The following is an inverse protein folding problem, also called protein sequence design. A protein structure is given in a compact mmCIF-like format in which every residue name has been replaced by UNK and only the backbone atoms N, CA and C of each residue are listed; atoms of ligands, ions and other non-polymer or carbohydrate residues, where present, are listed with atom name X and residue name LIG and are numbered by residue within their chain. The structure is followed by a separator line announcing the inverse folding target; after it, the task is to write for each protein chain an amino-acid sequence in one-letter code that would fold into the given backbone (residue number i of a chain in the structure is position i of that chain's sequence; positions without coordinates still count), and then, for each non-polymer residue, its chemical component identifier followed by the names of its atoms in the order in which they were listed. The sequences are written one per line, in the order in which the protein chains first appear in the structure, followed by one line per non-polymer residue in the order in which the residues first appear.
data_IF_116620792524
#
_entry.id   IF_116620792524
#
_cell.length_a   1.000
_cell.length_b   1.000
_cell.length_c   1.000
_cell.angle_alpha   90.00
_cell.angle_beta   90.00
_cell.angle_gamma   90.00
#
_symmetry.space_group_name_H-M   'P 1'
#
loop_
_entity.id
_entity.type
_entity.pdbx_description
1 polymer ?
#
# COMPACT_ATOMS: atom_id res chain seq x y z
N UNK A 1 4.08 -0.91 13.41
CA UNK A 1 5.33 -0.25 13.71
C UNK A 1 6.24 -0.45 12.14
N UNK A 2 6.55 -1.88 12.10
CA UNK A 2 7.35 -1.82 11.21
C UNK A 2 6.80 -1.77 9.57
N UNK A 3 5.57 -1.43 9.32
CA UNK A 3 4.92 -1.36 7.64
C UNK A 3 5.40 0.60 7.12
N UNK A 4 5.48 1.17 9.04
CA UNK A 4 5.64 2.79 8.29
C UNK A 4 7.19 2.98 8.12
N UNK A 5 7.93 2.38 9.01
CA UNK A 5 9.35 2.09 8.73
C UNK A 5 9.80 1.44 7.06
N UNK A 6 9.15 0.52 7.01
CA UNK A 6 9.38 0.00 5.54
C UNK A 6 8.85 0.93 4.47
N UNK A 7 7.68 1.77 4.34
CA UNK A 7 7.54 3.39 3.51
C UNK A 7 8.24 4.07 3.39
N UNK A 8 8.78 4.36 5.02
CA UNK A 8 10.11 5.36 4.71
C UNK A 8 11.17 5.25 4.38
N UNK A 9 11.92 3.79 4.50
CA UNK A 9 12.95 3.46 4.16
C UNK A 9 12.77 3.26 2.65
N UNK A 10 11.90 3.38 2.38
CA UNK A 10 11.59 2.76 0.28
C UNK A 10 11.19 4.41 -0.19
N UNK A 11 10.83 5.36 0.14
CA UNK A 11 10.59 6.84 -0.17
C UNK A 11 12.15 7.53 -0.13
N UNK A 12 12.72 7.00 0.96
CA UNK A 12 14.36 7.75 0.74
C UNK A 12 15.20 6.47 -0.65
N UNK A 13 15.09 5.82 -1.03
CA UNK A 13 15.86 4.93 -1.72
C UNK A 13 15.08 5.17 -3.11
N UNK A 14 13.54 5.84 -3.40
CA UNK A 14 12.92 6.08 -4.40
C UNK A 14 13.51 7.43 -4.89
N UNK A 15 13.54 8.26 -4.27
CA UNK A 15 14.42 9.98 -4.21
C UNK A 15 16.05 9.43 -4.48
N UNK A 16 16.18 8.49 -3.92
CA UNK A 16 18.06 8.29 -4.41
C UNK A 16 18.25 7.72 -5.91
N UNK A 17 17.39 6.72 -6.01
CA UNK A 17 17.59 5.97 -7.53
C UNK A 17 17.24 6.80 -8.42
N UNK A 18 15.99 8.04 -7.83
CA UNK A 18 15.82 8.74 -9.64
C UNK A 18 16.08 10.15 -9.58
N UNK A 19 16.55 10.77 -7.92
CA UNK A 19 17.30 12.02 -8.29
C UNK A 19 18.70 12.15 -8.41
N UNK A 20 19.61 11.35 -7.69
CA UNK A 20 20.64 11.28 -7.50
C UNK A 20 21.52 10.66 -8.25
N UNK A 21 21.52 9.62 -8.22
CA UNK A 21 21.88 8.52 -9.28
C UNK A 21 21.81 8.68 -10.81
N UNK A 22 20.09 9.21 -11.24
CA UNK A 22 20.19 9.27 -12.28
C UNK A 22 21.17 10.49 -13.19
N UNK A 23 20.76 11.98 -12.04
CA UNK A 23 21.66 12.82 -12.15
C UNK A 23 22.60 12.52 -12.16
N UNK A 24 23.66 11.81 -11.55
CA UNK A 24 25.20 11.57 -11.39
C UNK A 24 25.58 10.51 -12.90
N UNK A 25 24.65 9.70 -13.03
CA UNK A 25 24.89 8.71 -14.48
C UNK A 25 25.10 9.73 -15.70
N UNK A 26 24.07 10.98 -16.04
CA UNK A 26 23.81 11.54 -16.82
C UNK A 26 25.11 12.52 -16.69
N UNK A 27 24.98 13.32 -16.17
CA UNK A 27 26.41 14.23 -15.79
C UNK A 27 27.84 13.47 -16.40
N UNK A 28 27.87 12.48 -15.72
CA UNK A 28 29.48 11.86 -16.19
C UNK A 28 29.19 11.40 -17.97
N UNK A 29 28.34 11.06 -18.37
CA UNK A 29 27.84 10.92 -19.55
C UNK A 29 28.25 11.84 -20.20
N UNK A 30 27.54 13.26 -19.89
CA UNK A 30 27.88 14.43 -20.97
C UNK A 30 29.25 14.80 -21.33
N UNK A 31 30.16 14.71 -19.52
CA UNK A 31 31.45 14.33 -19.90
C UNK A 31 32.83 13.61 -20.66
N UNK A 32 31.57 12.58 -20.74
CA UNK A 32 32.33 11.31 -21.46
C UNK A 32 31.81 11.40 -22.82
N UNK A 33 31.10 12.01 -23.46
CA UNK A 33 30.17 12.48 -25.04
C UNK A 33 31.31 13.77 -25.51
N UNK A 34 31.62 14.81 -24.26
CA UNK A 34 32.46 16.04 -24.28
C UNK A 34 34.04 15.93 -24.63
N UNK A 35 34.35 14.63 -24.27
CA UNK A 35 35.48 14.20 -24.10
C UNK A 35 35.86 12.73 -25.56
N UNK A 36 35.04 12.70 -26.63
CA UNK A 36 34.57 11.69 -27.68
C UNK A 36 34.74 10.35 -27.12
N UNK A 37 34.38 10.03 -25.96
CA UNK A 37 34.32 8.18 -25.49
C UNK A 37 32.76 7.94 -25.46
N UNK A 38 31.85 7.84 -26.69
CA UNK A 38 30.65 7.75 -27.25
C UNK A 38 30.30 6.15 -26.63
N UNK A 39 30.85 5.26 -26.77
CA UNK A 39 30.40 4.06 -25.88
C UNK A 39 30.60 4.36 -24.53
N UNK A 40 31.15 4.81 -23.87
CA UNK A 40 30.96 5.11 -22.68
C UNK A 40 29.76 5.98 -22.20
N UNK A 41 29.55 6.95 -23.08
CA UNK A 41 28.49 8.01 -22.73
C UNK A 41 27.29 7.12 -23.21
N UNK A 42 27.28 6.15 -23.58
CA UNK A 42 25.76 5.31 -24.09
C UNK A 42 26.42 4.18 -23.30
N UNK A 43 26.98 3.58 -22.19
CA UNK A 43 26.75 2.60 -20.84
C UNK A 43 26.33 3.03 -20.35
N UNK A 44 26.77 4.94 -19.40
CA UNK A 44 26.23 5.54 -18.62
C UNK A 44 24.84 5.89 -18.54
N UNK A 45 24.47 6.05 -20.02
CA UNK A 45 22.57 6.60 -19.99
C UNK A 45 22.16 5.64 -20.05
N UNK A 46 22.70 4.23 -20.04
CA UNK A 46 21.84 2.83 -19.98
C UNK A 46 21.61 2.78 -18.29
N UNK A 47 22.90 2.93 -17.56
CA UNK A 47 22.71 2.81 -15.97
C UNK A 47 21.69 4.30 -15.63
N UNK A 48 21.94 5.37 -15.96
CA UNK A 48 20.91 6.02 -15.28
C UNK A 48 19.44 5.76 -16.13
N UNK A 49 18.77 5.15 -17.22
CA UNK A 49 18.06 4.59 -17.23
C UNK A 49 17.05 3.06 -16.63
N UNK A 50 18.43 2.22 -16.16
CA UNK A 50 17.95 1.33 -15.23
C UNK A 50 17.64 2.09 -13.66
N UNK A 51 18.45 2.87 -12.93
CA UNK A 51 18.52 3.49 -12.03
C UNK A 51 17.05 4.22 -12.07
N UNK A 52 16.18 4.70 -12.78
CA UNK A 52 15.45 5.40 -12.94
C UNK A 52 14.19 4.12 -13.05
N UNK A 53 14.28 2.89 -13.76
CA UNK A 53 13.52 1.66 -13.49
C UNK A 53 13.09 1.15 -12.40
N UNK A 54 14.71 1.04 -11.48
CA UNK A 54 14.19 0.48 -9.92
C UNK A 54 13.57 1.72 -9.58
N UNK A 55 13.52 2.93 -9.14
CA UNK A 55 13.09 3.88 -8.95
C UNK A 55 11.25 3.75 -8.85
N UNK A 56 11.09 3.87 -10.19
CA UNK A 56 9.50 3.08 -10.58
C UNK A 56 9.06 2.18 -9.95
N UNK A 57 10.11 0.81 -9.93
CA UNK A 57 9.39 -0.58 -9.55
C UNK A 57 9.03 0.12 -7.74
N UNK A 58 10.34 0.51 -6.96
CA UNK A 58 10.48 0.64 -5.33
C UNK A 58 8.98 1.60 -5.20
N UNK A 59 8.59 2.80 -6.28
CA UNK A 59 7.35 3.46 -6.32
C UNK A 59 6.07 2.54 -6.11
N UNK A 60 6.34 1.72 -7.05
CA UNK A 60 5.19 0.23 -7.22
C UNK A 60 4.19 -0.38 -5.94
N UNK A 61 6.14 -0.65 -5.45
CA UNK A 61 5.26 -1.29 -3.95
C UNK A 61 5.41 -0.26 -3.07
N UNK A 62 5.79 0.69 -2.87
CA UNK A 62 5.02 1.84 -2.20
C UNK A 62 3.70 2.03 -1.99
N UNK A 63 3.02 2.67 -3.08
CA UNK A 63 1.61 2.20 -3.53
C UNK A 63 0.65 1.15 -2.93
N UNK A 64 1.25 -0.28 -3.29
CA UNK A 64 1.03 -1.76 -2.78
C UNK A 64 0.62 -1.71 -1.31
N UNK A 65 2.11 -1.04 -0.81
CA UNK A 65 2.04 -0.80 0.58
C UNK A 65 0.29 -0.30 1.17
N UNK A 66 0.76 0.81 1.01
CA UNK A 66 -0.40 2.24 1.10
C UNK A 66 -1.39 1.32 0.89
N UNK A 67 -1.60 0.76 -0.24
CA UNK A 67 -3.43 -0.17 -0.63
C UNK A 67 -3.31 -0.87 0.62
N UNK A 68 -2.10 -1.75 1.00
CA UNK A 68 -2.67 -3.02 2.16
C UNK A 68 -2.58 -2.41 3.53
N UNK A 69 -1.99 -1.19 4.11
CA UNK A 69 -2.47 -0.28 4.92
C UNK A 69 -3.89 -0.24 5.50
N UNK A 70 -4.76 0.50 4.12
CA UNK A 70 -6.01 1.01 4.12
C UNK A 70 -6.82 -0.50 4.14
N UNK A 71 -6.72 -1.15 3.33
CA UNK A 71 -7.28 -2.29 3.75
C UNK A 71 -7.45 -2.85 5.02
N UNK A 72 -6.27 -3.11 5.62
CA UNK A 72 -6.01 -3.52 7.02
C UNK A 72 -6.91 -2.67 8.17
N UNK A 73 -6.58 -1.46 7.89
CA UNK A 73 -7.55 -0.52 8.65
C UNK A 73 -9.04 -0.91 8.44
N UNK A 74 -9.63 -1.05 7.13
CA UNK A 74 -10.70 -1.30 6.64
C UNK A 74 -11.34 -2.04 7.49
N UNK A 75 -10.75 -3.19 7.53
CA UNK A 75 -10.90 -4.65 7.58
C UNK A 75 -11.00 -4.66 9.38
N UNK A 76 -10.17 -3.46 10.50
CA UNK A 76 -10.28 -3.86 11.41
C UNK A 76 -11.64 -2.85 12.40
N UNK A 77 -11.86 -1.93 11.27
CA UNK A 77 -12.89 -1.14 11.57
C UNK A 77 -14.05 -2.04 11.51
N UNK A 78 -14.28 -2.69 10.11
CA UNK A 78 -15.53 -3.42 9.55
C UNK A 78 -15.66 -4.12 10.86
N UNK A 79 -14.70 -5.11 11.35
CA UNK A 79 -14.85 -6.07 12.61
C UNK A 79 -14.84 -5.39 14.32
N UNK A 80 -14.56 -4.63 14.42
CA UNK A 80 -14.53 -4.19 15.43
C UNK A 80 -15.46 -3.26 16.18
N UNK A 81 -15.80 -2.30 15.22
CA UNK A 81 -16.83 -1.17 15.18
C UNK A 81 -18.50 -1.40 15.01
N UNK A 82 -18.23 -2.07 13.59
CA UNK A 82 -19.70 -2.36 13.02
C UNK A 82 -20.35 -3.82 13.69
N UNK A 83 -19.43 -5.05 13.63
CA UNK A 83 -20.09 -5.82 14.18
C UNK A 83 -20.36 -5.89 15.56
N UNK A 84 -19.67 -5.29 16.11
CA UNK A 84 -20.10 -4.60 17.76
C UNK A 84 -21.67 -3.74 18.07
N UNK A 85 -21.13 -2.72 17.11
CA UNK A 85 -22.81 -1.74 17.15
C UNK A 85 -23.72 -2.64 16.66
N UNK A 86 -23.98 -3.48 15.46
CA UNK A 86 -25.21 -4.04 15.29
C UNK A 86 -25.36 -4.80 16.30
N UNK A 87 -24.28 -5.61 16.87
CA UNK A 87 -24.47 -6.86 18.08
C UNK A 87 -25.35 -6.19 19.47
N UNK A 88 -24.77 -5.09 19.56
CA UNK A 88 -25.45 -4.13 20.80
C UNK A 88 -26.51 -3.94 20.44
N UNK A 89 -27.00 -3.30 19.64
CA UNK A 89 -28.19 -2.98 18.92
C UNK A 89 -29.30 -4.36 18.98
N UNK A 90 -28.58 -5.27 18.32
CA UNK A 90 -29.33 -6.71 18.26
C UNK A 90 -30.19 -7.16 19.89
N UNK A 91 -28.76 -6.74 21.01
CA UNK A 91 -29.61 -7.27 22.33
C UNK A 91 -30.06 -6.26 22.51
N UNK A 92 -30.17 -5.46 22.09
CA UNK A 92 -31.51 -4.12 22.59
C UNK A 92 -32.47 -4.73 22.42
N UNK A 93 -32.86 -5.12 20.97
CA UNK A 93 -33.93 -5.64 20.35
C UNK A 93 -35.11 -6.54 20.69
N UNK A 94 -33.96 -7.36 20.79
CA UNK A 94 -34.12 -8.90 21.70
C UNK A 94 -34.61 -8.44 23.36
N UNK A 95 -34.22 -7.95 23.93
CA UNK A 95 -34.45 -7.25 25.09
C UNK A 95 -35.99 -6.67 25.17
N UNK A 96 -36.38 -5.65 24.27
CA UNK A 96 -37.72 -5.34 23.71
C UNK A 96 -38.76 -6.05 22.66
N UNK A 97 -38.11 -7.43 22.78
CA UNK A 97 -39.09 -8.14 21.74
C UNK A 97 -39.26 -7.88 20.65
N UNK A 98 -38.41 -7.04 20.16
CA UNK A 98 -38.38 -7.28 18.44
C UNK A 98 -37.99 -8.13 17.62
N UNK A 99 -37.97 -9.54 17.86
CA UNK A 99 -37.40 -10.46 17.01
C UNK A 99 -36.64 -10.28 15.78
N UNK A 100 -38.14 -10.16 15.00
CA UNK A 100 -37.26 -9.78 13.44
C UNK A 100 -36.65 -8.48 13.17
N UNK A 101 -36.61 -7.46 14.11
CA UNK A 101 -35.21 -6.50 14.12
C UNK A 101 -33.89 -7.18 14.54
N UNK A 102 -34.19 -7.86 15.38
CA UNK A 102 -33.13 -8.55 16.21
C UNK A 102 -32.39 -9.40 14.93
N UNK A 103 -33.01 -10.55 13.94
CA UNK A 103 -32.88 -11.27 13.85
C UNK A 103 -32.02 -10.68 12.00
N UNK A 104 -32.80 -9.25 11.98
CA UNK A 104 -31.83 -8.40 10.74
C UNK A 104 -30.84 -7.55 10.79
N UNK A 105 -30.41 -7.22 12.66
CA UNK A 105 -29.21 -6.39 12.77
C UNK A 105 -28.50 -7.37 13.22
N UNK A 106 -28.22 -9.19 13.12
CA UNK A 106 -27.52 -10.49 13.41
C UNK A 106 -27.02 -10.84 12.28
N UNK A 107 -28.04 -10.75 10.93
CA UNK A 107 -27.51 -11.12 9.59
C UNK A 107 -26.61 -9.30 8.85
N UNK A 108 -26.92 -8.28 9.63
CA UNK A 108 -25.78 -7.40 9.07
C UNK A 108 -24.59 -7.82 10.19
N UNK A 109 -24.68 -7.89 11.13
CA UNK A 109 -23.81 -7.90 11.68
C UNK A 109 -22.63 -9.08 11.59
N UNK A 110 -23.46 -10.13 10.62
CA UNK A 110 -22.52 -11.04 10.05
C UNK A 110 -22.37 -10.76 8.62
N UNK A 111 -22.57 -10.01 8.25
CA UNK A 111 -22.38 -8.66 6.79
C UNK A 111 -20.68 -8.65 7.01
N UNK A 112 -21.10 -7.65 7.90
CA UNK A 112 -20.09 -6.54 8.22
C UNK A 112 -18.45 -7.79 8.55
N UNK A 113 -18.27 -8.76 9.17
CA UNK A 113 -17.83 -9.70 9.39
C UNK A 113 -17.17 -10.67 8.40
N UNK A 114 -17.74 -10.58 7.44
CA UNK A 114 -17.67 -11.33 6.33
C UNK A 114 -16.89 -10.39 5.29
N UNK A 115 -17.42 -9.00 5.26
CA UNK A 115 -16.42 -7.81 4.63
C UNK A 115 -15.40 -7.55 4.75
N UNK A 116 -15.08 -7.71 6.30
CA UNK A 116 -13.92 -7.67 7.30
C UNK A 116 -12.74 -8.56 6.78
N UNK A 117 -12.99 -9.78 6.56
CA UNK A 117 -12.53 -11.17 6.57
C UNK A 117 -12.34 -10.94 5.13
N UNK A 118 -12.64 -10.68 4.17
CA UNK A 118 -12.70 -10.60 2.63
C UNK A 118 -11.45 -9.10 2.68
N UNK A 119 -11.67 -8.45 3.21
CA UNK A 119 -10.37 -7.23 3.18
C UNK A 119 -8.94 -7.67 4.09
N UNK A 120 -9.27 -8.19 5.01
CA UNK A 120 -7.89 -9.32 5.86
C UNK A 120 -7.40 -10.10 4.51
N UNK A 121 -7.98 -11.07 3.64
CA UNK A 121 -7.85 -11.81 2.86
C UNK A 121 -6.59 -10.91 1.92
N UNK A 122 -7.37 -9.85 1.26
CA UNK A 122 -6.76 -9.44 -0.19
C UNK A 122 -5.65 -8.63 0.44
N UNK A 123 -5.64 -7.93 1.70
CA UNK A 123 -4.45 -6.94 2.15
C UNK A 123 -3.41 -8.17 2.59
N UNK A 124 -3.77 -9.56 2.63
CA UNK A 124 -2.56 -10.50 2.88
C UNK A 124 -2.09 -10.89 1.65
N UNK A 125 -2.90 -10.73 0.93
CA UNK A 125 -2.35 -11.47 -1.00
C UNK A 125 -1.56 -10.03 -1.52
N UNK A 126 -1.70 -8.61 -0.74
CA UNK A 126 -1.20 -7.47 -1.88
C UNK A 126 0.30 -8.17 -0.65
#
# INVERSE_FOLDING_TARGET
MALVEIKQVLNKFVEKESEEHVSTYNNVALTAKAEGYADIEAMLCAYAEEEKNIAETAKKVLELLSVKDVLSKFAEKESAEHVATYNNVALTAKAEGYADIEAMLCAYAEQEAEIAKTAKKVASAL
#
